data_IF_742593697734
#
_entry.id   IF_742593697734
#
_cell.length_a   1.000
_cell.length_b   1.000
_cell.length_c   1.000
_cell.angle_alpha   90.00
_cell.angle_beta   90.00
_cell.angle_gamma   90.00
#
_symmetry.space_group_name_H-M   'P 1'
#
loop_
_entity.id
_entity.type
_entity.pdbx_description
1 polymer ?
#
# COMPACT_ATOMS: atom_id res chain seq x y z
N UNK A 1 -7.43 0.57 -0.57
CA UNK A 1 -6.07 0.71 0.14
C UNK A 1 -6.30 1.86 0.91
N UNK A 2 -7.23 2.99 0.19
CA UNK A 2 -8.04 4.59 0.72
C UNK A 2 -8.66 4.02 1.57
N UNK A 3 -9.95 3.47 1.29
CA UNK A 3 -11.20 2.66 1.78
C UNK A 3 -10.36 2.46 3.15
N UNK A 4 -9.75 1.79 3.28
CA UNK A 4 -9.32 0.97 4.67
C UNK A 4 -8.98 1.84 5.98
N UNK A 5 -8.91 3.35 5.68
CA UNK A 5 -8.46 4.16 6.50
C UNK A 5 -9.90 5.09 7.12
N UNK A 6 -11.18 4.62 6.37
CA UNK A 6 -12.49 5.41 6.65
C UNK A 6 -13.11 4.89 8.12
N UNK A 7 -13.30 5.79 9.07
CA UNK A 7 -13.95 5.73 9.97
C UNK A 7 -13.04 5.71 11.17
N UNK A 8 -11.71 6.33 10.74
CA UNK A 8 -10.94 5.38 12.00
C UNK A 8 -10.10 6.89 12.13
N UNK A 9 -9.62 6.91 13.51
CA UNK A 9 -8.73 8.25 13.49
C UNK A 9 -7.54 8.18 13.18
N UNK A 10 -6.62 9.54 13.72
CA UNK A 10 -5.50 9.05 13.59
C UNK A 10 -4.03 8.16 13.91
N UNK A 11 -5.19 8.21 15.73
CA UNK A 11 -4.27 7.14 16.57
C UNK A 11 -4.21 5.64 16.13
N UNK A 12 -5.61 5.28 15.28
CA UNK A 12 -5.66 3.93 15.02
C UNK A 12 -4.98 3.67 13.61
N UNK A 13 -5.15 4.88 12.51
CA UNK A 13 -4.57 4.80 11.23
C UNK A 13 -3.01 4.13 11.31
N UNK A 14 -2.34 5.05 12.24
CA UNK A 14 -0.97 4.47 12.86
C UNK A 14 -0.02 3.84 13.73
N UNK A 15 -1.63 3.01 14.07
CA UNK A 15 -1.52 1.77 15.56
C UNK A 15 -0.62 1.20 15.16
N UNK A 16 0.71 0.41 15.60
CA UNK A 16 1.34 -1.08 15.55
C UNK A 16 0.61 -1.83 15.83
N UNK A 17 0.31 -3.00 14.75
CA UNK A 17 -0.94 -4.05 14.96
C UNK A 17 0.35 -5.48 15.28
N UNK A 18 1.21 -5.36 14.27
CA UNK A 18 1.92 -6.67 14.40
C UNK A 18 3.62 -6.92 15.14
N UNK A 19 4.09 -7.28 15.09
CA UNK A 19 5.83 -7.55 15.62
C UNK A 19 6.72 -6.55 15.12
N UNK A 20 6.03 -6.60 13.64
CA UNK A 20 7.19 -5.60 12.57
C UNK A 20 6.60 -4.12 12.57
N UNK A 21 5.59 -3.70 13.06
CA UNK A 21 5.00 -2.59 13.46
C UNK A 21 4.09 -2.15 11.88
N UNK A 22 3.55 -3.19 11.67
CA UNK A 22 2.32 -2.87 10.49
C UNK A 22 1.62 -1.57 11.03
N UNK A 23 1.07 -0.88 10.17
CA UNK A 23 -0.14 -0.11 10.24
C UNK A 23 -0.80 0.56 9.02
N UNK A 24 -1.80 1.03 9.20
CA UNK A 24 -2.50 1.12 8.08
C UNK A 24 -2.01 2.59 7.43
N UNK A 25 -1.60 3.26 7.86
CA UNK A 25 -1.29 5.02 6.95
C UNK A 25 0.23 4.32 6.45
N UNK A 26 1.01 3.73 7.06
CA UNK A 26 2.36 3.44 6.91
C UNK A 26 2.28 2.16 5.31
N UNK A 27 0.99 1.30 5.30
CA UNK A 27 0.59 0.64 4.18
C UNK A 27 0.55 1.95 2.69
N UNK A 28 -0.18 2.67 3.41
CA UNK A 28 -0.74 3.57 2.07
C UNK A 28 0.73 4.46 1.65
N UNK A 29 1.46 4.65 2.63
CA UNK A 29 2.56 6.30 2.33
C UNK A 29 3.70 4.79 1.42
N UNK A 30 3.71 3.79 1.62
CA UNK A 30 5.22 2.73 1.31
C UNK A 30 3.70 2.46 -0.02
N UNK A 31 2.84 1.88 -0.58
CA UNK A 31 2.45 1.88 -1.79
C UNK A 31 2.51 2.79 -2.84
N UNK A 32 2.56 3.98 -2.25
CA UNK A 32 2.41 5.39 -2.85
C UNK A 32 3.97 5.78 -3.35
N UNK A 33 4.45 5.33 -2.13
CA UNK A 33 6.17 5.48 -2.64
C UNK A 33 6.76 4.45 -3.68
N UNK A 34 6.44 3.79 -3.42
CA UNK A 34 6.89 2.66 -4.53
C UNK A 34 5.77 2.48 -5.93
N UNK A 35 5.27 2.96 -5.73
CA UNK A 35 4.22 3.36 -7.36
C UNK A 35 4.75 4.27 -8.04
N UNK A 36 5.17 5.63 -7.42
CA UNK A 36 6.10 6.57 -8.14
C UNK A 36 7.74 5.77 -8.53
N UNK A 37 7.92 5.47 -7.65
CA UNK A 37 9.32 4.13 -8.05
C UNK A 37 9.36 3.78 -9.56
N UNK A 38 8.64 2.93 -9.57
CA UNK A 38 8.12 1.98 -10.66
C UNK A 38 7.56 2.20 -11.86
N UNK A 39 6.75 3.43 -11.81
CA UNK A 39 6.35 4.11 -12.73
C UNK A 39 7.03 5.86 -13.11
N UNK A 40 7.70 6.02 -12.54
CA UNK A 40 8.03 6.87 -12.55
C UNK A 40 10.08 6.61 -12.67
N UNK A 41 10.77 6.63 -12.02
CA UNK A 41 11.97 6.44 -11.82
C UNK A 41 12.20 5.20 -12.78
N UNK A 42 11.98 4.35 -12.78
CA UNK A 42 12.23 3.29 -13.41
C UNK A 42 11.87 3.28 -15.24
N UNK A 43 11.23 4.49 -15.35
CA UNK A 43 10.97 4.81 -17.02
C UNK A 43 11.84 6.12 -17.19
N UNK A 44 12.38 7.02 -16.35
CA UNK A 44 13.27 7.84 -16.20
C UNK A 44 12.17 9.35 -16.39
N UNK A 45 10.87 8.97 -15.96
CA UNK A 45 9.64 10.41 -15.73
C UNK A 45 9.75 10.75 -14.69
N UNK A 46 9.83 12.00 -14.16
CA UNK A 46 9.41 12.94 -13.31
C UNK A 46 8.60 13.07 -12.65
N UNK A 47 8.00 12.25 -11.24
CA UNK A 47 6.84 12.65 -10.51
C UNK A 47 6.65 13.70 -10.26
N UNK A 48 8.07 14.73 -9.94
CA UNK A 48 7.23 15.48 -8.51
C UNK A 48 7.65 15.67 -7.23
N UNK A 49 7.30 14.32 -6.65
CA UNK A 49 7.62 14.40 -5.55
C UNK A 49 8.30 14.02 -4.61
N UNK A 50 8.61 14.35 -3.58
CA UNK A 50 10.04 14.10 -3.01
C UNK A 50 9.41 12.87 -1.84
N UNK A 51 10.37 12.31 -1.91
CA UNK A 51 10.44 10.94 -1.43
C UNK A 51 11.94 10.97 0.19
N UNK A 52 11.27 11.92 0.86
CA UNK A 52 12.89 11.87 1.38
C UNK A 52 13.12 10.78 2.51
N UNK A 53 12.11 9.61 3.07
CA UNK A 53 12.69 8.15 2.97
C UNK A 53 12.67 7.28 2.75
N UNK A 54 13.60 7.60 1.25
CA UNK A 54 14.03 6.69 0.51
C UNK A 54 16.00 7.65 0.30
N UNK A 55 15.65 8.65 1.65
CA UNK A 55 17.37 9.13 0.95
C UNK A 55 18.33 8.50 1.86
N UNK A 56 19.83 9.12 2.07
CA UNK A 56 20.79 7.88 2.68
C UNK A 56 20.65 7.82 4.01
N UNK A 57 20.42 9.34 5.04
CA UNK A 57 20.08 9.62 5.80
C UNK A 57 18.51 9.05 6.71
N UNK A 58 17.77 8.14 5.78
CA UNK A 58 15.98 7.96 6.36
C UNK A 58 16.62 6.88 7.36
N UNK A 59 15.52 6.90 8.12
CA UNK A 59 15.05 5.99 9.13
C UNK A 59 15.00 4.37 8.85
N UNK A 60 15.46 3.51 9.43
CA UNK A 60 14.90 2.16 8.57
C UNK A 60 13.74 2.08 8.33
N UNK A 61 13.43 1.44 7.49
CA UNK A 61 11.48 1.46 6.39
C UNK A 61 10.72 2.51 6.99
N UNK A 62 11.48 3.96 6.87
CA UNK A 62 10.91 5.25 6.79
C UNK A 62 9.39 5.60 5.90
N UNK A 63 9.59 4.24 5.47
CA UNK A 63 8.49 4.54 3.90
C UNK A 63 7.09 3.86 4.73
N UNK A 64 7.41 2.79 5.23
CA UNK A 64 6.17 1.87 6.10
C UNK A 64 5.97 2.73 7.18
N UNK A 65 6.14 3.75 8.03
CA UNK A 65 5.20 3.83 8.62
C UNK A 65 5.19 6.03 8.71
N UNK A 66 4.11 6.97 9.08
CA UNK A 66 4.22 7.89 9.03
C UNK A 66 4.77 8.57 10.46
N UNK A 67 5.73 9.82 10.06
CA UNK A 67 6.24 10.49 11.40
C UNK A 67 5.08 11.41 11.93
N UNK A 68 4.85 11.64 13.01
CA UNK A 68 4.24 13.11 13.63
C UNK A 68 4.06 14.06 12.73
N UNK A 69 5.04 14.42 12.14
CA UNK A 69 4.97 15.67 10.88
C UNK A 69 4.13 15.95 9.68
N UNK A 70 4.07 14.45 9.26
CA UNK A 70 3.34 13.92 8.32
C UNK A 70 1.85 13.73 8.37
N UNK A 71 1.17 14.46 8.00
CA UNK A 71 -0.30 14.07 8.06
C UNK A 71 -0.91 13.22 7.54
N UNK A 72 -2.34 12.43 8.19
CA UNK A 72 -3.00 11.73 6.92
C UNK A 72 -3.37 12.31 5.59
N UNK A 73 -3.71 13.54 5.92
CA UNK A 73 -4.18 14.39 4.32
C UNK A 73 -2.51 13.95 3.72
N UNK A 74 -1.98 14.47 4.02
CA UNK A 74 -0.30 14.55 3.01
C UNK A 74 -0.36 13.39 2.49
N UNK A 75 -0.58 11.61 3.34
CA UNK A 75 -0.14 10.68 2.90
C UNK A 75 -1.20 10.25 1.80
N UNK A 76 -2.28 10.61 1.96
CA UNK A 76 -3.73 10.35 0.98
C UNK A 76 -2.89 11.12 -0.25
N UNK A 77 -2.87 12.24 -0.20
CA UNK A 77 -2.79 13.58 -1.58
C UNK A 77 -1.33 12.73 -2.56
N UNK A 78 -0.51 12.01 -1.63
CA UNK A 78 0.60 11.33 -1.95
C UNK A 78 0.27 10.17 -2.93
N UNK A 79 -0.66 9.08 -2.35
CA UNK A 79 -1.07 8.11 -2.70
C UNK A 79 -1.54 8.54 -4.32
N UNK A 80 -2.76 9.80 -4.05
CA UNK A 80 -3.56 10.18 -4.71
C UNK A 80 -2.57 10.29 -6.37
N UNK A 81 -1.57 11.25 -6.11
CA UNK A 81 -0.77 11.79 -6.86
C UNK A 81 0.15 10.96 -7.46
N UNK A 82 0.58 9.65 -6.62
CA UNK A 82 0.96 8.24 -7.20
C UNK A 82 0.25 7.84 -8.31
N UNK A 83 -1.08 7.65 -8.16
CA UNK A 83 -2.23 7.17 -8.95
C UNK A 83 -2.27 7.66 -10.08
N UNK A 84 -2.41 9.13 -10.13
CA UNK A 84 -1.85 10.29 -11.40
C UNK A 84 -0.82 9.62 -12.32
N UNK A 85 0.44 9.69 -11.33
CA UNK A 85 1.92 9.77 -12.15
C UNK A 85 2.02 8.47 -12.94
N UNK A 86 1.42 6.88 -12.07
CA UNK A 86 0.61 6.16 -12.96
C UNK A 86 0.17 6.02 -14.19
N UNK A 87 -0.69 6.52 -13.97
CA UNK A 87 -2.28 6.21 -15.13
C UNK A 87 -1.05 7.31 -16.39
N UNK A 88 -0.73 8.36 -16.21
CA UNK A 88 0.12 9.50 -17.23
C UNK A 88 0.87 8.02 -17.40
N UNK A 89 1.92 7.71 -16.93
CA UNK A 89 2.94 6.46 -17.86
C UNK A 89 2.34 5.43 -18.49
N UNK A 90 1.32 4.86 -18.41
CA UNK A 90 0.69 3.51 -18.81
C UNK A 90 -0.38 4.02 -19.97
N UNK A 91 -0.65 5.53 -20.12
CA UNK A 91 -1.38 6.04 -21.06
C UNK A 91 0.03 6.22 -21.91
N UNK A 92 0.68 6.30 -21.76
CA UNK A 92 1.79 7.33 -22.55
C UNK A 92 2.75 6.35 -23.25
N UNK A 93 3.08 5.33 -22.49
CA UNK A 93 3.66 4.48 -23.28
C UNK A 93 3.18 2.98 -23.21
N UNK A 94 3.80 2.37 -24.56
CA UNK A 94 3.89 0.89 -24.59
C UNK A 94 3.95 0.24 -23.89
N UNK A 95 3.30 -1.45 -23.61
CA UNK A 95 3.89 -2.16 -22.68
C UNK A 95 4.71 -2.93 -23.10
N UNK A 96 5.55 -3.18 -24.03
CA UNK A 96 6.57 -3.08 -24.10
C UNK A 96 8.11 -2.37 -24.56
N UNK A 97 7.46 -1.19 -23.55
CA UNK A 97 8.82 0.00 -23.57
C UNK A 97 9.77 -0.23 -22.33
N UNK A 98 10.76 -0.60 -22.14
CA UNK A 98 11.85 -0.74 -21.62
C UNK A 98 12.05 0.18 -20.78
N UNK A 99 12.18 -0.14 -19.25
CA UNK A 99 12.90 0.23 -18.41
C UNK A 99 13.67 -0.01 -17.17
N UNK A 100 14.20 0.69 -16.35
CA UNK A 100 15.12 0.02 -15.52
C UNK A 100 14.94 0.38 -14.45
N UNK A 101 14.86 -1.07 -13.56
CA UNK A 101 14.63 -0.59 -11.92
C UNK A 101 15.94 -0.51 -10.99
N UNK A 102 16.25 1.32 -11.01
CA UNK A 102 17.22 1.23 -10.14
C UNK A 102 17.55 0.75 -8.96
N UNK A 103 16.95 0.24 -8.10
CA UNK A 103 17.14 -0.78 -6.81
C UNK A 103 17.24 -2.50 -7.16
N UNK A 104 16.65 -2.81 -7.71
CA UNK A 104 16.84 -4.37 -8.16
C UNK A 104 18.49 -4.84 -8.77
N UNK A 105 18.51 -5.86 -8.54
CA UNK A 105 19.82 -6.50 -8.67
C UNK A 105 19.84 -6.41 -10.62
N UNK A 106 21.13 -5.90 -11.17
CA UNK A 106 21.90 -5.84 -12.22
C UNK A 106 21.25 -6.45 -13.15
N UNK A 107 20.80 -7.89 -12.74
CA UNK A 107 20.05 -9.60 -13.87
C UNK A 107 18.73 -9.04 -14.05
N UNK A 108 18.05 -8.51 -12.97
CA UNK A 108 16.71 -8.20 -13.29
C UNK A 108 16.75 -6.93 -13.20
N UNK A 109 17.10 -5.45 -13.66
CA UNK A 109 16.86 -4.58 -13.45
C UNK A 109 16.39 -4.20 -14.96
N UNK A 110 16.59 -4.64 -15.93
CA UNK A 110 15.99 -4.10 -16.86
C UNK A 110 14.53 -5.19 -16.92
N UNK A 111 13.38 -4.54 -17.39
CA UNK A 111 12.19 -4.16 -17.57
C UNK A 111 11.22 -4.05 -18.64
N UNK A 112 9.74 -4.25 -18.48
CA UNK A 112 9.27 -3.69 -19.84
C UNK A 112 7.69 -3.19 -18.55
N UNK A 113 7.11 -2.53 -19.21
CA UNK A 113 5.77 -1.45 -19.04
C UNK A 113 5.08 -2.59 -18.19
N UNK A 114 4.74 -3.64 -19.28
CA UNK A 114 3.67 -4.70 -18.83
C UNK A 114 4.19 -5.24 -17.69
N UNK A 115 5.57 -5.60 -17.57
CA UNK A 115 6.00 -6.43 -16.02
C UNK A 115 6.54 -5.49 -15.15
N UNK A 116 6.17 -4.05 -15.29
CA UNK A 116 6.07 -3.45 -13.95
C UNK A 116 4.35 -3.41 -13.77
N UNK A 117 3.14 -3.45 -14.50
CA UNK A 117 1.98 -3.22 -14.19
C UNK A 117 1.94 -4.36 -13.33
N UNK A 118 2.20 -6.04 -14.10
CA UNK A 118 1.78 -7.29 -13.22
C UNK A 118 2.53 -6.75 -12.00
N UNK A 119 3.67 -6.49 -11.46
CA UNK A 119 4.56 -6.52 -10.57
C UNK A 119 3.47 -5.83 -9.53
N UNK A 120 2.91 -4.08 -9.79
CA UNK A 120 2.60 -3.55 -8.90
C UNK A 120 0.66 -3.84 -8.86
N UNK A 121 0.46 -4.57 -9.78
CA UNK A 121 -0.60 -5.12 -9.32
C UNK A 121 -0.60 -6.18 -7.92
N UNK A 122 0.70 -7.11 -8.13
CA UNK A 122 0.53 -7.98 -7.10
C UNK A 122 0.91 -7.52 -5.80
N UNK A 123 2.20 -6.26 -5.81
CA UNK A 123 2.51 -5.47 -4.97
C UNK A 123 1.07 -4.81 -4.01
N UNK A 124 0.62 -4.24 -4.69
CA UNK A 124 -0.87 -3.60 -4.50
C UNK A 124 -1.93 -4.55 -3.84
N UNK A 125 -2.04 -5.40 -4.57
CA UNK A 125 -3.13 -6.83 -3.88
C UNK A 125 -2.57 -7.32 -2.32
N UNK A 126 -0.99 -7.63 -2.64
CA UNK A 126 -0.84 -7.88 -1.05
C UNK A 126 -0.84 -7.16 0.10
N UNK A 127 -0.54 -5.76 -0.59
CA UNK A 127 -0.44 -4.83 0.38
C UNK A 127 -2.40 -4.47 1.10
N UNK A 128 -2.76 -4.70 -0.34
CA UNK A 128 -4.45 -4.60 0.43
C UNK A 128 -4.76 -5.46 1.15
N UNK A 129 -4.43 -6.86 0.98
CA UNK A 129 -4.87 -7.73 1.98
C UNK A 129 -4.42 -8.08 3.38
N UNK A 130 -3.71 -7.17 3.35
CA UNK A 130 -2.34 -6.70 4.89
C UNK A 130 -3.14 -5.75 5.60
N UNK A 131 -3.73 -4.52 4.60
CA UNK A 131 -4.93 -3.46 5.24
C UNK A 131 -5.71 -4.43 5.96
N UNK A 132 -6.53 -4.61 4.77
CA UNK A 132 -7.54 -5.15 5.33
C UNK A 132 -7.54 -6.10 6.81
N UNK A 133 -6.79 -7.12 6.62
CA UNK A 133 -6.53 -8.00 8.04
C UNK A 133 -6.14 -6.54 9.28
N UNK A 134 -5.50 -5.68 9.24
CA UNK A 134 -4.75 -4.70 10.30
C UNK A 134 -6.12 -3.94 10.42
N UNK A 135 -7.29 -3.83 9.78
CA UNK A 135 -8.38 -3.01 9.99
C UNK A 135 -9.25 -3.73 10.77
N UNK A 136 -9.33 -5.14 10.53
CA UNK A 136 -10.22 -5.78 10.93
C UNK A 136 -10.11 -5.81 12.51
N UNK A 137 -8.33 -6.40 12.71
CA UNK A 137 -7.78 -6.36 13.97
C UNK A 137 -8.34 -4.67 14.69
N UNK A 138 -8.22 -3.75 13.85
CA UNK A 138 -8.66 -2.63 15.18
C UNK A 138 -9.94 -2.28 15.27
N UNK A 139 -10.85 -2.99 14.50
CA UNK A 139 -12.33 -2.74 14.79
C UNK A 139 -12.71 -3.61 15.83
N UNK A 140 -12.14 -4.36 15.78
CA UNK A 140 -12.59 -6.37 16.00
C UNK A 140 -14.10 -6.36 15.32
N UNK A 141 -13.86 -6.19 14.14
CA UNK A 141 -14.76 -6.34 13.07
C UNK A 141 -14.92 -7.35 12.27
N UNK A 142 -15.95 -8.00 11.23
CA UNK A 142 -15.53 -8.83 10.03
C UNK A 142 -14.90 -7.22 8.81
N UNK A 143 -14.49 -7.55 7.82
CA UNK A 143 -14.70 -6.71 6.36
C UNK A 143 -16.04 -6.22 6.12
N UNK A 144 -16.65 -4.68 5.93
CA UNK A 144 -17.84 -4.72 6.25
C UNK A 144 -18.80 -4.49 4.43
N UNK A 145 -16.96 -4.54 3.56
CA UNK A 145 -17.13 -4.27 1.78
C UNK A 145 -16.72 -5.89 1.42
N UNK A 146 -16.98 -7.02 1.70
CA UNK A 146 -16.08 -8.06 0.84
C UNK A 146 -17.26 -8.65 0.45
N UNK A 147 -17.63 -9.45 -0.88
CA UNK A 147 -18.79 -9.51 -1.55
C UNK A 147 -18.88 -11.38 -1.31
N UNK A 148 -17.87 -11.63 -1.39
CA UNK A 148 -17.36 -13.04 -0.62
C UNK A 148 -17.99 -13.86 0.35
N UNK A 149 -17.97 -12.65 1.84
CA UNK A 149 -18.78 -12.54 2.94
C UNK A 149 -20.25 -12.84 3.02
N UNK A 150 -20.13 -13.44 3.94
CA UNK A 150 -22.07 -13.54 4.13
C UNK A 150 -22.13 -12.40 5.00
N UNK A 151 -23.17 -12.05 4.87
CA UNK A 151 -23.99 -10.92 5.16
C UNK A 151 -24.55 -11.16 7.29
N UNK A 152 -23.43 -11.12 7.83
CA UNK A 152 -23.91 -11.89 8.72
C UNK A 152 -23.71 -10.95 10.01
N UNK A 153 -24.46 -11.16 11.57
CA UNK A 153 -24.13 -9.98 12.41
C UNK A 153 -22.78 -10.38 13.00
N UNK A 154 -22.46 -9.08 13.69
CA UNK A 154 -21.33 -9.41 14.57
C UNK A 154 -20.96 -10.72 15.81
N UNK A 155 -22.50 -11.19 15.96
CA UNK A 155 -22.87 -12.60 16.96
C UNK A 155 -22.59 -13.54 16.11
N UNK A 156 -22.88 -13.78 14.69
CA UNK A 156 -22.87 -14.87 13.70
C UNK A 156 -21.04 -14.56 13.54
N UNK A 157 -20.17 -13.42 13.24
CA UNK A 157 -18.89 -13.79 13.46
C UNK A 157 -18.22 -14.27 14.66
N UNK A 158 -18.70 -13.82 16.13
CA UNK A 158 -18.12 -14.45 17.04
C UNK A 158 -18.57 -15.34 17.27
N UNK A 159 -19.64 -16.22 17.07
CA UNK A 159 -19.96 -17.61 16.80
C UNK A 159 -19.11 -18.31 15.86
N UNK A 160 -18.96 -17.94 14.77
CA UNK A 160 -17.95 -18.88 13.82
C UNK A 160 -16.97 -18.98 14.24
N UNK A 161 -15.87 -17.88 14.83
CA UNK A 161 -14.93 -17.47 15.37
C UNK A 161 -14.71 -18.71 16.63
N UNK A 162 -15.71 -18.72 17.74
CA UNK A 162 -15.77 -19.41 18.70
C UNK A 162 -15.37 -21.38 18.41
N UNK A 163 -16.14 -21.50 17.12
CA UNK A 163 -15.98 -22.92 16.28
C UNK A 163 -14.87 -22.99 15.89
N UNK A 164 -13.83 -22.33 15.28
CA UNK A 164 -12.91 -22.36 14.62
C UNK A 164 -11.83 -22.42 15.91
N UNK A 165 -11.70 -21.81 16.84
CA UNK A 165 -10.71 -21.93 17.75
C UNK A 165 -10.47 -23.23 18.96
N UNK A 166 -11.89 -23.51 18.59
CA UNK A 166 -11.94 -25.46 19.18
C UNK A 166 -10.94 -26.46 18.14
N UNK A 167 -11.08 -26.30 17.28
CA UNK A 167 -10.43 -27.40 16.28
C UNK A 167 -9.00 -26.92 16.89
#
# INVERSE_FOLDING_TARGET
>A
LLATLDGLDDRQVRWPLTPSGTNLLGIVKHTASVSLGYFGETFGRDHGQALPWFGEDAALNADLWATADESREQIVALYEASATAADQTIETLDLDSPGRVPWWRPEKADVTLGQIIVHMIAETAHHAGHADIVREMLLDAPPTQDPNLPDWTSKDWATYRAQLEQI
#
